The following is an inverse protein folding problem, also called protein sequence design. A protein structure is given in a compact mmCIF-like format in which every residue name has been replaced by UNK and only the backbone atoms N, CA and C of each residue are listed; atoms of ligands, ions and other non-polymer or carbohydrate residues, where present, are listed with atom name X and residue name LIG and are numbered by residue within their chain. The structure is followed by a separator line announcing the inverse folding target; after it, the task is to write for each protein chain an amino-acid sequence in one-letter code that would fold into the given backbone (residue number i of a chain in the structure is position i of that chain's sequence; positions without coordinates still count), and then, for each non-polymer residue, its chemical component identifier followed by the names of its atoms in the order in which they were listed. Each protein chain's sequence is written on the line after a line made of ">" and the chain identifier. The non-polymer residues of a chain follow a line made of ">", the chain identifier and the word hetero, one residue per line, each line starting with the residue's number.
data_IF_188098661906
#
_entry.id   IF_188098661906
#
_cell.length_a   1.000
_cell.length_b   1.000
_cell.length_c   1.000
_cell.angle_alpha   90.00
_cell.angle_beta   90.00
_cell.angle_gamma   90.00
#
_symmetry.space_group_name_H-M   'P 1'
#
loop_
_entity.id
_entity.type
_entity.pdbx_description
1 polymer ?
#
# COMPACT_ATOMS: atom_id res chain seq x y z
N UNK A 1 -15.08 2.54 -11.23
CA UNK A 1 -13.89 3.29 -10.86
C UNK A 1 -12.98 1.86 -10.35
N UNK A 2 -11.36 2.85 -9.60
CA UNK A 2 -10.70 1.77 -9.26
C UNK A 2 -9.64 2.51 -8.34
N UNK A 3 -9.42 1.86 -6.99
CA UNK A 3 -8.80 2.58 -5.93
C UNK A 3 -6.99 1.56 -6.24
N UNK A 4 -6.34 2.65 -6.35
CA UNK A 4 -4.47 2.34 -6.42
C UNK A 4 -3.75 2.92 -5.09
N UNK A 5 -3.41 1.79 -4.82
CA UNK A 5 -2.42 1.91 -3.73
C UNK A 5 -1.19 2.31 -4.20
N UNK A 6 -0.83 3.80 -3.69
CA UNK A 6 0.41 4.00 -4.80
C UNK A 6 1.39 3.49 -3.17
N UNK A 7 2.44 3.09 -3.62
CA UNK A 7 4.00 3.29 -3.03
C UNK A 7 5.03 4.23 -2.87
N UNK A 8 5.62 4.58 -1.99
CA UNK A 8 6.71 5.71 -2.36
C UNK A 8 7.45 4.85 -3.00
N UNK A 9 8.72 5.94 -4.43
CA UNK A 9 9.93 4.94 -4.79
C UNK A 9 10.89 5.79 -4.33
N UNK A 10 10.54 7.20 -4.28
CA UNK A 10 11.71 8.60 -3.91
C UNK A 10 10.80 9.62 -2.94
N UNK A 11 11.79 10.64 -2.53
CA UNK A 11 10.75 11.66 -2.21
C UNK A 11 9.42 12.75 -2.80
N UNK A 12 9.69 12.48 -4.58
CA UNK A 12 8.60 12.88 -4.79
C UNK A 12 8.07 12.07 -5.86
N UNK A 13 8.41 10.95 -6.62
CA UNK A 13 8.07 9.67 -6.77
C UNK A 13 7.06 8.81 -6.18
N UNK A 14 5.85 8.12 -6.77
CA UNK A 14 4.85 7.19 -6.12
C UNK A 14 4.66 6.45 -6.96
N UNK A 15 4.55 4.93 -7.29
CA UNK A 15 4.47 3.54 -7.90
C UNK A 15 3.46 2.82 -7.56
N UNK A 16 2.69 2.60 -8.59
CA UNK A 16 1.17 1.42 -7.80
C UNK A 16 1.77 0.09 -7.72
N UNK A 17 1.59 0.36 -6.35
CA UNK A 17 1.79 -1.40 -5.46
C UNK A 17 1.03 -2.31 -5.73
N UNK A 18 -0.96 -1.50 -5.99
CA UNK A 18 -1.82 -2.68 -5.59
C UNK A 18 -3.02 -2.01 -6.42
N UNK A 19 -4.07 -2.62 -7.15
CA UNK A 19 -4.77 -1.92 -7.56
C UNK A 19 -6.08 -2.76 -7.26
N UNK A 20 -7.34 -2.38 -6.60
CA UNK A 20 -8.31 -2.69 -5.85
C UNK A 20 -9.96 -2.47 -7.02
N UNK A 21 -10.50 -3.24 -7.34
CA UNK A 21 -11.77 -2.70 -8.35
C UNK A 21 -12.52 -2.17 -7.36
N UNK A 22 -13.33 -0.34 -7.91
CA UNK A 22 -14.39 -0.21 -7.12
C UNK A 22 -15.21 -0.05 -7.61
N UNK A 23 -16.48 0.00 -7.65
CA UNK A 23 -17.76 -0.13 -8.17
C UNK A 23 -18.56 0.66 -7.37
N UNK A 24 -18.39 1.43 -6.10
CA UNK A 24 -19.17 2.19 -5.46
C UNK A 24 -20.31 2.09 -4.89
N UNK A 25 -20.46 0.58 -4.72
CA UNK A 25 -21.49 0.00 -4.40
C UNK A 25 -20.99 -0.57 -2.68
N UNK A 26 -22.51 0.26 -1.71
CA UNK A 26 -22.07 0.02 -0.39
C UNK A 26 -21.78 -1.32 0.13
N UNK A 27 -21.18 -2.13 0.32
CA UNK A 27 -20.74 -3.52 0.62
C UNK A 27 -20.51 -3.72 2.40
N UNK A 28 -21.94 -4.06 2.90
CA UNK A 28 -21.85 -4.03 4.50
C UNK A 28 -20.88 -4.87 5.07
N UNK A 29 -20.07 -5.79 4.54
CA UNK A 29 -18.78 -6.85 5.09
C UNK A 29 -17.60 -6.61 3.97
N UNK A 30 -16.97 -5.41 3.58
CA UNK A 30 -15.99 -5.35 2.93
C UNK A 30 -15.01 -4.78 3.10
N UNK A 31 -13.71 -5.46 4.39
CA UNK A 31 -12.54 -4.79 5.06
C UNK A 31 -11.66 -5.26 4.08
N UNK A 32 -10.63 -4.84 3.78
CA UNK A 32 -9.33 -5.10 3.29
C UNK A 32 -8.29 -3.99 4.04
N UNK A 33 -7.71 -5.88 4.23
CA UNK A 33 -6.28 -4.83 4.93
C UNK A 33 -5.11 -5.27 4.12
N UNK A 34 -4.27 -4.18 3.85
CA UNK A 34 -3.51 -4.03 3.23
C UNK A 34 -1.81 -4.33 3.91
N UNK A 35 -1.29 -5.29 3.50
CA UNK A 35 -0.07 -5.98 4.26
C UNK A 35 1.22 -5.90 3.21
N UNK A 36 2.11 -5.15 3.45
CA UNK A 36 3.04 -5.28 2.40
C UNK A 36 3.88 -6.31 2.83
N UNK A 37 4.21 -7.35 1.87
CA UNK A 37 5.02 -8.32 2.42
C UNK A 37 6.38 -8.35 1.34
N UNK A 38 7.84 -8.72 1.62
CA UNK A 38 8.72 -8.97 1.43
C UNK A 38 8.78 -9.91 -0.16
N UNK A 39 9.26 -9.71 -0.96
CA UNK A 39 9.55 -10.57 -1.85
C UNK A 39 10.26 -10.66 -3.27
N UNK A 40 11.20 -11.22 -3.02
CA UNK A 40 12.53 -11.45 -4.22
C UNK A 40 12.00 -11.56 -5.76
N UNK A 41 10.68 -12.02 -6.06
CA UNK A 41 10.47 -11.80 -7.13
C UNK A 41 9.87 -10.86 -7.86
N UNK A 42 9.39 -9.67 -6.32
CA UNK A 42 8.72 -8.32 -6.93
C UNK A 42 9.88 -7.61 -6.39
N UNK A 43 10.85 -7.68 -5.95
CA UNK A 43 12.29 -6.80 -6.05
C UNK A 43 12.11 -5.92 -4.53
N UNK A 44 11.29 -7.01 -3.57
CA UNK A 44 11.05 -6.06 -1.95
C UNK A 44 11.89 -6.63 -1.42
N UNK A 45 13.10 -6.57 -1.09
CA UNK A 45 14.19 -7.55 -0.28
C UNK A 45 14.14 -6.39 1.51
N UNK A 46 14.31 -5.62 1.59
CA UNK A 46 13.86 -5.06 2.76
C UNK A 46 12.19 -4.27 3.25
N UNK A 47 12.48 -4.22 4.41
CA UNK A 47 11.10 -3.32 4.82
C UNK A 47 11.40 -1.88 4.30
N UNK A 48 12.91 -1.12 4.29
CA UNK A 48 13.22 0.00 4.01
C UNK A 48 12.43 0.27 2.47
N UNK A 49 11.84 -0.60 1.93
CA UNK A 49 11.24 -0.24 0.41
C UNK A 49 10.07 0.13 0.45
N UNK A 50 9.14 -0.19 1.64
CA UNK A 50 7.56 0.05 2.16
C UNK A 50 7.90 1.37 2.84
N UNK A 51 8.76 2.38 3.70
CA UNK A 51 8.89 3.19 4.24
C UNK A 51 8.57 4.73 3.83
N UNK A 52 7.70 5.18 4.21
CA UNK A 52 7.12 6.58 3.77
C UNK A 52 5.83 7.38 3.52
N UNK A 53 5.96 7.58 2.38
CA UNK A 53 4.44 8.33 2.52
C UNK A 53 3.57 7.73 1.24
N UNK A 54 2.14 6.57 1.71
CA UNK A 54 1.63 5.88 0.50
C UNK A 54 0.03 7.00 0.51
N UNK A 55 -0.41 6.82 -0.78
CA UNK A 55 -1.38 7.34 -1.39
C UNK A 55 -2.34 6.42 -1.63
N UNK A 56 -4.02 6.48 -1.45
CA UNK A 56 -4.67 5.65 -2.05
C UNK A 56 -5.85 6.50 -2.76
N UNK A 57 -5.30 6.14 -4.16
CA UNK A 57 -6.12 7.37 -4.77
C UNK A 57 -7.58 6.15 -5.65
N UNK A 58 -8.67 6.82 -5.39
CA UNK A 58 -10.03 6.80 -5.96
C UNK A 58 -10.24 7.11 -7.24
N UNK A 59 -9.58 6.17 -8.31
CA UNK A 59 -9.95 6.52 -9.59
C UNK A 59 -11.22 6.31 -10.25
N UNK A 60 -11.26 7.58 -11.29
CA UNK A 60 -12.64 7.40 -11.34
C UNK A 60 -13.62 7.54 -10.54
N UNK A 61 -13.49 8.17 -9.78
CA UNK A 61 -14.76 9.21 -8.27
C UNK A 61 -13.82 10.44 -7.92
N UNK A 62 -14.76 11.21 -7.25
CA UNK A 62 -15.13 12.28 -6.90
C UNK A 62 -14.28 12.19 -5.42
N UNK A 63 -14.11 10.72 -4.84
CA UNK A 63 -13.59 10.92 -3.51
C UNK A 63 -12.19 11.43 -3.42
N UNK A 64 -11.69 12.27 -2.09
CA UNK A 64 -10.66 12.85 -2.00
C UNK A 64 -9.49 11.43 -1.40
N UNK A 65 -8.66 11.61 -1.94
CA UNK A 65 -7.20 10.44 -2.08
C UNK A 65 -6.87 10.49 -0.19
N UNK A 66 -6.61 9.19 -0.02
CA UNK A 66 -6.14 8.87 1.67
C UNK A 66 -4.55 9.04 1.56
N UNK A 67 -4.13 10.05 2.37
CA UNK A 67 -2.71 9.84 2.10
C UNK A 67 -2.36 9.30 3.82
N UNK A 68 -1.25 7.90 4.03
CA UNK A 68 -0.72 7.49 5.21
C UNK A 68 0.89 7.01 5.23
N UNK A 69 1.66 7.02 6.64
CA UNK A 69 3.12 7.15 6.00
C UNK A 69 3.38 5.59 7.15
N UNK A 70 3.73 4.74 6.30
CA UNK A 70 4.89 3.66 6.71
C UNK A 70 5.51 3.71 7.56
N UNK A 71 5.88 3.93 9.25
CA UNK A 71 7.33 4.51 9.74
C UNK A 71 8.01 2.83 9.89
N UNK A 72 9.15 2.72 10.25
CA UNK A 72 9.95 1.85 10.76
C UNK A 72 9.53 1.25 11.99
N UNK A 73 8.33 0.90 12.38
CA UNK A 73 7.85 0.22 13.74
C UNK A 73 6.99 -1.35 12.98
N UNK A 74 7.12 -2.22 13.94
CA UNK A 74 6.83 -3.29 13.72
C UNK A 74 5.82 -3.82 14.43
N UNK A 75 4.61 -4.18 13.78
CA UNK A 75 3.30 -4.87 15.14
C UNK A 75 3.84 -5.79 15.89
N UNK A 76 4.14 -6.10 16.93
CA UNK A 76 4.92 -6.92 18.35
C UNK A 76 4.38 -8.49 17.91
N UNK A 77 5.48 -9.28 17.59
CA UNK A 77 5.57 -10.24 17.37
C UNK A 77 5.19 -10.83 15.81
N UNK A 78 5.74 -9.60 15.41
CA UNK A 78 6.03 -10.05 13.79
C UNK A 78 7.30 -10.03 13.60
N UNK A 79 8.24 -10.83 13.20
CA UNK A 79 9.28 -10.45 12.69
C UNK A 79 10.15 -10.98 11.32
N UNK A 80 10.74 -9.66 10.56
CA UNK A 80 10.76 -9.95 9.50
C UNK A 80 12.38 -10.18 8.75
N UNK A 81 12.59 -11.27 8.14
CA UNK A 81 13.97 -10.93 7.54
C UNK A 81 13.89 -10.55 5.90
N UNK A 82 14.99 -10.42 5.53
CA UNK A 82 15.69 -9.56 4.65
C UNK A 82 15.56 -11.24 3.50
N UNK A 83 14.60 -10.96 2.28
CA UNK A 83 14.64 -12.02 1.45
C UNK A 83 15.45 -12.28 0.41
N UNK A 84 16.38 -11.41 0.33
CA UNK A 84 17.89 -10.69 -0.15
C UNK A 84 18.95 -10.38 0.67
#
# INVERSE_FOLDING_TARGET
>A
GQIAVMKPLNDTHKEVYLTIPFDGAKKDAFNYYLDPQLSAVRGYCSVDEFLGEWTIVFRGTNYSNLNFEIVNKTVPGTDWEPVC
#
